data_IF_341415853705
#
_entry.id   IF_341415853705
#
_cell.length_a   1.000
_cell.length_b   1.000
_cell.length_c   1.000
_cell.angle_alpha   90.00
_cell.angle_beta   90.00
_cell.angle_gamma   90.00
#
_symmetry.space_group_name_H-M   'P 1'
#
loop_
_entity.id
_entity.type
_entity.pdbx_description
1 polymer ?
#
# COMPACT_ATOMS: atom_id res chain seq x y z
N UNK A 1 20.49 -10.39 22.05
CA UNK A 1 19.90 -10.79 20.03
C UNK A 1 19.80 -9.52 19.63
N UNK A 2 20.75 -9.33 19.07
CA UNK A 2 20.42 -7.86 17.90
C UNK A 2 19.99 -8.59 17.11
N UNK A 3 18.63 -7.77 16.99
CA UNK A 3 17.34 -7.97 15.89
C UNK A 3 18.25 -7.43 14.41
N UNK A 4 18.58 -8.19 13.68
CA UNK A 4 18.92 -7.86 12.45
C UNK A 4 18.26 -6.66 11.87
N UNK A 5 18.64 -5.46 11.91
CA UNK A 5 17.80 -4.41 11.37
C UNK A 5 17.76 -4.38 9.71
N UNK A 6 16.59 -4.86 9.13
CA UNK A 6 15.91 -4.70 8.08
C UNK A 6 16.86 -3.81 7.17
N UNK A 7 17.84 -3.70 5.87
CA UNK A 7 18.28 -2.61 5.23
C UNK A 7 17.55 -2.90 3.88
N UNK A 8 17.45 -1.52 2.75
CA UNK A 8 17.38 -1.52 1.57
C UNK A 8 18.03 -3.00 1.08
N UNK A 9 19.25 -2.96 1.01
CA UNK A 9 19.64 -4.40 0.36
C UNK A 9 18.85 -5.73 0.70
N UNK A 10 18.43 -5.86 1.41
CA UNK A 10 17.55 -7.12 1.83
C UNK A 10 16.28 -7.09 1.12
N UNK A 11 16.21 -5.83 0.86
CA UNK A 11 14.57 -5.31 -0.20
C UNK A 11 14.41 -5.58 -1.36
N UNK A 12 15.98 -5.44 -1.96
CA UNK A 12 16.26 -5.63 -3.48
C UNK A 12 15.86 -6.85 -3.71
N UNK A 13 15.39 -8.08 -3.16
CA UNK A 13 15.43 -9.28 -3.47
C UNK A 13 14.17 -9.74 -3.69
N UNK A 14 13.48 -10.78 -4.39
CA UNK A 14 11.88 -11.42 -4.11
C UNK A 14 12.15 -12.16 -2.87
N UNK A 15 12.70 -12.94 -2.62
CA UNK A 15 12.76 -13.62 -1.63
C UNK A 15 12.96 -12.41 0.02
N UNK A 16 13.51 -11.86 0.22
CA UNK A 16 14.10 -10.29 0.87
C UNK A 16 12.43 -10.35 1.00
N UNK A 17 11.68 -9.16 0.01
CA UNK A 17 10.67 -8.65 0.27
C UNK A 17 9.19 -9.62 0.76
N UNK A 18 9.47 -10.94 0.03
CA UNK A 18 8.57 -12.17 0.74
C UNK A 18 8.21 -12.25 2.43
N UNK A 19 10.41 -12.60 2.67
CA UNK A 19 10.25 -12.50 4.03
C UNK A 19 9.73 -11.72 4.84
N UNK A 20 10.49 -10.13 4.68
CA UNK A 20 9.79 -9.24 5.36
C UNK A 20 8.19 -8.94 5.21
N UNK A 21 7.55 -8.75 3.85
CA UNK A 21 6.46 -8.48 3.96
C UNK A 21 5.08 -9.71 5.00
N UNK A 22 6.01 -11.41 5.36
CA UNK A 22 5.67 -11.90 5.86
C UNK A 22 5.67 -12.03 7.46
N UNK A 23 7.16 -11.61 7.95
CA UNK A 23 6.99 -11.35 9.07
C UNK A 23 6.28 -9.96 9.90
N UNK A 24 6.03 -8.94 8.73
CA UNK A 24 5.25 -7.89 9.37
C UNK A 24 4.18 -7.91 9.42
N UNK A 25 3.31 -8.76 8.27
CA UNK A 25 1.85 -9.59 8.08
C UNK A 25 1.55 -10.05 9.82
N UNK A 26 2.44 -11.10 10.12
CA UNK A 26 2.91 -12.09 11.01
C UNK A 26 2.34 -10.95 12.19
N UNK A 27 3.36 -10.00 12.40
CA UNK A 27 3.62 -8.95 13.72
C UNK A 27 2.57 -8.31 14.22
N UNK A 28 1.79 -7.71 12.82
CA UNK A 28 0.79 -6.40 13.14
C UNK A 28 -0.32 -7.33 13.04
N UNK A 29 -0.76 -8.98 12.71
CA UNK A 29 -1.98 -10.00 13.17
C UNK A 29 -1.94 -10.16 14.33
N UNK A 30 -1.05 -10.02 15.49
CA UNK A 30 -0.99 -10.40 16.67
C UNK A 30 -1.31 -8.89 17.29
N UNK A 31 -0.51 -8.00 16.88
CA UNK A 31 -1.30 -6.42 17.46
C UNK A 31 -2.47 -6.18 16.93
N UNK A 32 -2.93 -6.09 16.50
CA UNK A 32 -4.18 -6.19 15.62
C UNK A 32 -5.56 -6.78 17.01
N UNK A 33 -5.37 -8.21 17.10
CA UNK A 33 -6.12 -8.79 17.63
C UNK A 33 -6.06 -8.78 19.27
N UNK A 34 -4.58 -7.74 19.64
CA UNK A 34 -3.98 -7.81 21.02
C UNK A 34 -4.70 -6.24 21.85
N UNK A 35 -4.95 -5.26 20.27
CA UNK A 35 -5.73 -4.10 20.49
C UNK A 35 -7.02 -4.16 20.30
N UNK A 36 -7.72 -5.54 19.85
CA UNK A 36 -9.03 -5.86 19.77
C UNK A 36 -9.21 -6.25 21.55
N UNK A 37 -8.56 -7.12 21.84
CA UNK A 37 -9.09 -8.12 23.37
C UNK A 37 -8.91 -6.91 24.44
N UNK A 38 -7.58 -5.78 24.11
CA UNK A 38 -7.92 -4.63 25.40
C UNK A 38 -8.78 -4.05 24.78
N UNK A 39 -9.19 -3.71 24.11
CA UNK A 39 -10.47 -2.81 23.78
C UNK A 39 -11.94 -3.13 24.30
N UNK A 40 -11.71 -4.59 24.29
CA UNK A 40 -12.78 -4.56 25.27
C UNK A 40 -12.62 -5.43 26.83
N UNK A 41 -11.73 -5.83 26.88
CA UNK A 41 -11.19 -5.49 28.97
C UNK A 41 -11.05 -4.69 29.29
N UNK A 42 -10.45 -3.53 28.88
CA UNK A 42 -10.46 -2.06 29.04
C UNK A 42 -12.19 -1.46 29.69
N UNK A 43 -12.91 -1.49 28.04
CA UNK A 43 -14.29 -1.32 28.01
C UNK A 43 -15.40 -1.80 29.08
N UNK A 44 -15.06 -3.27 29.16
CA UNK A 44 -15.87 -4.20 30.39
C UNK A 44 -15.50 -3.69 31.93
N UNK A 45 -14.24 -3.60 32.07
CA UNK A 45 -13.85 -3.20 33.69
C UNK A 45 -14.07 -1.60 33.79
N UNK A 46 -14.01 -0.32 32.51
CA UNK A 46 -14.68 0.42 32.93
C UNK A 46 -16.39 0.83 33.55
N UNK A 47 -17.04 -0.02 32.71
CA UNK A 47 -18.22 -0.51 33.24
C UNK A 47 -18.51 -0.95 34.23
N UNK A 48 -17.96 -1.96 34.93
CA UNK A 48 -17.58 -2.81 35.88
C UNK A 48 -17.48 -1.71 36.85
N UNK A 49 -16.38 -0.95 37.00
CA UNK A 49 -16.19 -0.22 38.20
C UNK A 49 -15.94 1.28 37.55
N UNK A 50 -16.79 2.11 37.83
CA UNK A 50 -16.90 3.36 37.05
C UNK A 50 -16.33 4.56 38.16
N UNK A 51 -15.63 5.31 36.97
CA UNK A 51 -14.54 6.51 38.16
C UNK A 51 -16.07 7.30 38.72
N UNK A 52 -15.32 7.65 40.12
CA UNK A 52 -15.93 8.25 41.17
C UNK A 52 -16.48 9.35 40.49
N UNK A 53 -17.98 9.54 40.84
CA UNK A 53 -18.63 10.44 40.66
C UNK A 53 -19.54 10.15 39.25
N UNK A 54 -19.14 9.50 38.72
CA UNK A 54 -19.50 9.06 37.01
C UNK A 54 -21.23 8.39 37.39
N UNK A 55 -22.26 8.47 36.42
CA UNK A 55 -23.27 8.08 36.31
C UNK A 55 -23.04 7.01 35.30
N UNK A 56 -23.87 6.14 35.15
CA UNK A 56 -24.21 4.84 34.37
C UNK A 56 -23.70 5.36 32.73
N UNK A 57 -24.35 6.35 32.33
CA UNK A 57 -24.33 6.90 31.14
C UNK A 57 -22.93 7.60 30.79
N UNK A 58 -22.27 8.42 31.42
CA UNK A 58 -21.08 8.43 31.34
C UNK A 58 -20.13 7.95 31.63
N UNK A 59 -19.87 6.26 32.65
CA UNK A 59 -19.22 5.15 32.42
C UNK A 59 -19.11 4.74 31.24
N UNK A 60 -20.02 4.75 30.09
CA UNK A 60 -20.04 4.12 29.29
C UNK A 60 -19.40 4.64 28.02
N UNK A 61 -19.98 6.59 28.24
CA UNK A 61 -19.56 7.45 27.48
C UNK A 61 -17.75 7.43 27.64
N UNK A 62 -17.49 7.36 28.79
CA UNK A 62 -15.49 7.29 29.26
C UNK A 62 -15.38 6.09 28.88
N UNK A 63 -15.58 4.91 29.45
CA UNK A 63 -15.46 3.59 28.54
C UNK A 63 -15.07 2.96 27.27
N UNK A 64 -16.14 4.15 26.33
CA UNK A 64 -16.42 4.09 25.03
C UNK A 64 -14.80 4.62 24.24
N UNK A 65 -14.68 5.87 24.98
CA UNK A 65 -13.97 6.95 24.57
C UNK A 65 -12.66 6.14 24.46
N UNK A 66 -12.11 5.80 25.72
CA UNK A 66 -10.74 5.22 26.00
C UNK A 66 -10.65 4.29 25.23
N UNK A 67 -11.51 3.38 25.11
CA UNK A 67 -11.77 1.99 24.30
C UNK A 67 -11.48 1.72 22.43
N UNK A 68 -11.94 3.45 22.08
CA UNK A 68 -12.08 3.63 20.92
C UNK A 68 -10.34 3.73 20.20
N UNK A 69 -9.98 4.36 20.99
CA UNK A 69 -8.31 4.56 20.98
C UNK A 69 -7.53 3.04 20.12
N UNK A 70 -7.88 1.99 21.44
CA UNK A 70 -7.40 0.92 21.13
C UNK A 70 -7.92 -0.12 19.91
N UNK A 71 -9.25 0.17 19.10
CA UNK A 71 -10.00 -0.10 18.15
C UNK A 71 -9.54 0.79 17.30
N UNK A 72 -8.74 1.68 16.58
CA UNK A 72 -8.18 2.47 15.84
C UNK A 72 -6.75 2.05 15.68
N UNK A 73 -5.87 1.60 17.21
CA UNK A 73 -4.82 1.26 16.86
C UNK A 73 -5.55 -0.46 15.92
N UNK A 74 -5.78 -1.39 16.74
CA UNK A 74 -6.42 -2.26 16.03
C UNK A 74 -6.70 -2.22 14.08
N UNK A 75 -7.42 -1.28 13.53
CA UNK A 75 -7.68 -0.98 12.99
C UNK A 75 -6.28 -0.13 11.91
N UNK A 76 -5.30 0.56 12.13
CA UNK A 76 -4.15 0.38 11.30
C UNK A 76 -3.58 -0.24 11.50
N UNK A 77 -3.36 -1.42 12.76
CA UNK A 77 -2.56 -2.67 12.52
C UNK A 77 -3.00 -3.63 10.99
N UNK A 78 -4.04 -3.62 10.82
CA UNK A 78 -4.69 -4.30 9.98
C UNK A 78 -4.60 -3.40 8.54
N UNK A 79 -4.97 -2.43 8.65
CA UNK A 79 -3.78 -1.85 7.30
C UNK A 79 -2.52 -1.98 7.09
N UNK A 80 -1.89 -2.14 7.62
CA UNK A 80 0.00 -2.84 7.90
C UNK A 80 -0.37 -3.64 7.35
N UNK A 81 -1.10 -4.55 7.74
CA UNK A 81 -1.14 -6.25 6.97
C UNK A 81 -1.61 -6.51 5.69
N UNK A 82 -2.27 -5.11 5.34
CA UNK A 82 -3.04 -5.20 3.80
C UNK A 82 -1.82 -4.03 3.06
N UNK A 83 -1.19 -3.74 3.58
CA UNK A 83 -0.31 -2.90 2.59
C UNK A 83 1.21 -3.48 2.65
N UNK A 84 1.24 -4.94 4.00
CA UNK A 84 2.16 -5.78 3.25
C UNK A 84 2.35 -6.69 2.02
N UNK A 85 0.44 -6.88 2.06
CA UNK A 85 0.45 -7.45 0.84
C UNK A 85 0.52 -6.69 -0.24
N UNK A 86 0.36 -5.52 -0.43
CA UNK A 86 0.64 -4.78 -1.91
C UNK A 86 2.22 -4.69 -1.82
N UNK A 87 2.56 -4.58 -0.95
CA UNK A 87 4.48 -4.27 -1.02
C UNK A 87 4.97 -5.62 -2.28
N UNK A 88 4.62 -7.13 -1.57
CA UNK A 88 4.66 -8.07 -2.29
C UNK A 88 4.51 -7.97 -3.92
N UNK A 89 3.19 -7.64 -4.11
CA UNK A 89 2.84 -7.33 -5.54
C UNK A 89 3.36 -6.00 -6.32
N UNK A 90 3.41 -5.09 -5.54
CA UNK A 90 3.88 -4.03 -6.76
C UNK A 90 5.83 -4.20 -6.65
N UNK A 91 6.34 -4.68 -6.26
CA UNK A 91 7.70 -5.08 -6.05
C UNK A 91 7.64 -6.19 -7.63
N UNK A 92 6.89 -7.06 -7.09
CA UNK A 92 6.86 -7.85 -8.51
C UNK A 92 6.50 -7.35 -9.78
N UNK A 93 5.43 -6.14 -10.01
CA UNK A 93 5.27 -5.76 -11.02
C UNK A 93 6.12 -4.71 -11.35
N UNK A 94 6.81 -4.15 -10.86
CA UNK A 94 7.81 -2.93 -10.88
C UNK A 94 9.13 -3.32 -11.28
N UNK A 95 9.82 -4.86 -10.69
CA UNK A 95 10.93 -4.76 -10.36
C UNK A 95 11.14 -6.21 -11.06
N UNK A 96 10.23 -6.83 -11.53
CA UNK A 96 10.04 -8.12 -12.21
C UNK A 96 9.63 -8.20 -13.46
N UNK A 97 8.37 -7.90 -13.48
CA UNK A 97 7.52 -7.77 -14.53
C UNK A 97 7.90 -6.57 -15.82
N UNK A 98 7.98 -5.45 -15.22
CA UNK A 98 8.12 -4.17 -15.43
C UNK A 98 9.35 -4.10 -16.81
N UNK A 99 10.70 -4.42 -16.11
CA UNK A 99 11.56 -5.00 -16.91
C UNK A 99 11.74 -5.76 -18.34
N UNK A 100 10.94 -6.92 -17.93
CA UNK A 100 10.80 -7.91 -18.59
C UNK A 100 9.57 -7.34 -20.22
N UNK A 101 8.47 -6.76 -19.45
CA UNK A 101 7.97 -5.88 -20.90
C UNK A 101 8.43 -5.07 -21.59
N UNK A 102 9.56 -3.81 -20.80
CA UNK A 102 10.44 -3.38 -21.80
C UNK A 102 11.30 -4.01 -22.50
N UNK A 103 12.06 -5.45 -22.03
CA UNK A 103 13.10 -5.71 -22.98
C UNK A 103 12.18 -6.67 -24.14
N UNK A 104 10.86 -7.08 -23.54
CA UNK A 104 10.14 -7.75 -25.17
C UNK A 104 9.61 -6.82 -26.08
N UNK A 105 9.64 -5.29 -25.82
CA UNK A 105 8.89 -4.05 -26.38
C UNK A 105 10.15 -4.06 -27.14
N UNK A 106 11.34 -3.88 -26.92
CA UNK A 106 12.53 -3.38 -27.58
C UNK A 106 13.07 -4.33 -28.55
N UNK A 107 12.96 -5.69 -28.01
CA UNK A 107 13.28 -6.86 -28.94
C UNK A 107 12.30 -6.96 -30.42
N UNK A 108 11.16 -6.66 -30.06
CA UNK A 108 10.06 -6.78 -31.04
C UNK A 108 10.08 -5.26 -32.12
N UNK A 109 10.57 -4.18 -30.89
CA UNK A 109 10.80 -3.24 -32.03
C UNK A 109 11.97 -3.60 -32.97
N UNK A 110 13.02 -4.24 -32.45
CA UNK A 110 14.23 -4.28 -33.07
C UNK A 110 13.54 -5.65 -34.38
N UNK A 111 13.24 -6.76 -34.38
CA UNK A 111 12.61 -7.28 -35.17
C UNK A 111 11.73 -6.59 -36.08
N UNK A 112 10.79 -5.46 -35.82
CA UNK A 112 9.90 -4.68 -36.93
C UNK A 112 11.04 -3.93 -37.76
N UNK A 113 11.87 -3.39 -36.96
CA UNK A 113 13.14 -2.37 -38.08
C UNK A 113 13.78 -3.51 -38.81
N UNK A 114 13.80 -5.24 -38.40
CA UNK A 114 15.02 -5.51 -38.93
C UNK A 114 13.82 -6.53 -40.83
N UNK A 115 12.70 -5.82 -40.89
CA UNK A 115 12.13 -6.59 -42.04
C UNK A 115 11.42 -8.24 -41.72
N UNK A 116 12.00 -8.32 -40.30
CA UNK A 116 11.81 -9.88 -39.45
C UNK A 116 10.16 -9.84 -39.75
N UNK A 117 9.04 -11.32 -39.93
CA UNK A 117 8.04 -11.19 -39.33
C UNK A 117 8.21 -11.18 -37.89
N UNK A 118 7.26 -10.09 -37.31
CA UNK A 118 7.11 -10.89 -36.06
C UNK A 118 6.47 -12.26 -35.73
N UNK A 119 7.12 -13.24 -34.82
CA UNK A 119 6.06 -14.51 -34.52
C UNK A 119 4.79 -14.21 -33.50
N UNK A 120 3.55 -15.11 -34.81
CA UNK A 120 2.24 -14.80 -34.54
C UNK A 120 2.49 -15.62 -32.47
N UNK A 121 2.02 -14.92 -31.62
CA UNK A 121 1.94 -14.84 -30.31
C UNK A 121 2.73 -14.03 -29.02
N UNK A 122 3.68 -13.41 -29.89
CA UNK A 122 4.51 -12.21 -28.76
C UNK A 122 3.61 -11.20 -28.50
N UNK A 123 2.59 -10.51 -28.85
CA UNK A 123 1.98 -9.35 -28.73
C UNK A 123 0.99 -9.39 -27.54
N UNK A 124 1.50 -8.92 -26.93
CA UNK A 124 1.20 -8.76 -25.33
C UNK A 124 -0.68 -8.31 -25.75
N UNK A 125 -1.90 -8.95 -25.67
CA UNK A 125 -3.43 -8.87 -25.47
C UNK A 125 -3.88 -7.20 -25.65
N UNK A 126 -2.57 -6.65 -24.59
CA UNK A 126 -3.12 -5.57 -23.56
C UNK A 126 -2.56 -4.40 -25.17
N UNK A 127 -1.54 -4.53 -26.13
CA UNK A 127 -1.44 -4.00 -27.03
C UNK A 127 -2.31 -4.02 -28.18
N UNK A 128 -2.88 -5.40 -28.75
CA UNK A 128 -3.64 -5.08 -29.66
C UNK A 128 -5.00 -4.44 -29.43
N UNK A 129 -5.54 -4.69 -27.65
CA UNK A 129 -7.07 -4.34 -27.46
C UNK A 129 -6.97 -2.84 -27.45
N UNK A 130 -5.47 -2.12 -27.11
CA UNK A 130 -4.97 -0.40 -27.00
C UNK A 130 -5.34 -0.21 -28.49
N UNK A 131 -4.96 -0.93 -29.19
CA UNK A 131 -5.13 -0.39 -30.82
C UNK A 131 -6.28 -0.73 -31.54
N UNK A 132 -7.09 -1.42 -30.86
CA UNK A 132 -8.27 -1.64 -31.70
C UNK A 132 -9.59 -0.64 -31.02
N UNK A 133 -9.18 -0.31 -29.39
CA UNK A 133 -10.12 0.75 -28.79
C UNK A 133 -9.79 2.25 -29.41
N UNK A 134 -8.08 2.60 -30.33
CA UNK A 134 -7.82 3.61 -30.79
C UNK A 134 -8.28 3.94 -32.30
N UNK A 135 -8.37 2.98 -32.66
CA UNK A 135 -9.31 2.89 -34.33
C UNK A 135 -10.78 2.59 -34.18
N UNK A 136 -11.78 2.76 -32.93
CA UNK A 136 -12.84 2.57 -32.65
C UNK A 136 -13.08 4.46 -32.07
N UNK A 137 -12.54 5.44 -32.00
CA UNK A 137 -12.90 6.51 -31.66
C UNK A 137 -12.90 7.13 -32.58
N UNK A 138 -14.22 7.85 -33.04
CA UNK A 138 -14.89 8.80 -33.67
C UNK A 138 -13.54 10.54 -33.58
N UNK A 139 -12.87 10.71 -34.07
CA UNK A 139 -12.41 12.02 -34.13
C UNK A 139 -13.21 13.16 -33.44
N UNK A 140 -12.59 13.95 -32.43
CA UNK A 140 -13.33 14.83 -31.84
C UNK A 140 -12.39 16.06 -32.41
N UNK A 141 -13.18 16.93 -32.64
CA UNK A 141 -12.33 18.04 -32.80
C UNK A 141 -11.94 18.46 -31.85
N UNK A 142 -10.86 19.27 -31.77
CA UNK A 142 -9.72 19.97 -30.58
C UNK A 142 -10.47 21.03 -30.26
N UNK A 143 -10.71 21.21 -28.64
CA UNK A 143 -10.79 22.17 -27.92
C UNK A 143 -9.53 22.24 -27.12
N UNK A 144 -8.84 23.29 -27.56
CA UNK A 144 -7.54 23.55 -26.48
C UNK A 144 -8.16 24.59 -25.35
N UNK A 145 -7.96 24.11 -23.96
CA UNK A 145 -7.75 25.16 -23.23
C UNK A 145 -6.82 24.50 -21.85
N UNK A 146 -5.98 25.20 -21.37
CA UNK A 146 -5.85 25.42 -19.72
C UNK A 146 -5.51 23.91 -19.21
N UNK A 147 -3.35 24.42 -19.39
CA UNK A 147 -2.61 23.61 -18.92
C UNK A 147 -2.58 24.64 -17.53
N UNK A 148 -3.19 23.98 -15.93
CA UNK A 148 -3.21 24.35 -14.46
C UNK A 148 -2.28 23.28 -14.09
N UNK A 149 -0.91 24.13 -14.20
CA UNK A 149 -0.12 23.29 -13.48
C UNK A 149 -0.33 23.33 -11.90
N UNK A 150 -0.74 22.44 -11.27
CA UNK A 150 -0.86 21.95 -9.94
C UNK A 150 0.76 22.46 -9.14
N UNK A 151 0.78 23.15 -7.96
CA UNK A 151 2.00 23.18 -7.59
C UNK A 151 2.54 22.01 -6.65
N UNK A 152 3.42 21.14 -7.32
CA UNK A 152 3.86 19.92 -6.18
C UNK A 152 4.35 20.32 -5.21
N UNK A 153 3.53 19.78 -4.18
CA UNK A 153 3.39 19.97 -2.57
C UNK A 153 5.26 19.29 -2.09
N UNK A 154 5.52 20.52 -1.69
CA UNK A 154 7.24 19.78 -0.96
C UNK A 154 6.92 18.60 -0.44
N UNK A 155 7.52 17.89 -0.35
CA UNK A 155 7.24 16.18 -0.02
C UNK A 155 8.24 16.52 1.55
N UNK A 156 7.40 16.76 2.53
CA UNK A 156 8.37 16.92 3.87
C UNK A 156 9.17 15.21 4.41
N UNK A 157 10.78 15.37 4.11
CA UNK A 157 11.22 14.48 4.69
C UNK A 157 10.82 14.10 5.99
N UNK A 158 10.09 12.60 5.95
CA UNK A 158 9.56 11.92 7.12
C UNK A 158 10.22 12.36 8.87
N UNK A 159 11.44 12.45 8.17
CA UNK A 159 13.08 12.86 9.18
C UNK A 159 12.35 14.05 10.31
N UNK A 160 11.88 15.25 9.44
CA UNK A 160 11.26 16.35 9.83
C UNK A 160 10.04 16.13 10.91
N UNK A 161 9.25 15.24 11.02
CA UNK A 161 8.13 14.69 11.71
C UNK A 161 8.37 14.92 13.27
N UNK A 162 9.68 14.22 13.73
CA UNK A 162 10.44 13.59 14.77
C UNK A 162 10.67 15.08 15.34
N UNK A 163 11.08 16.22 14.76
CA UNK A 163 11.62 17.58 15.41
C UNK A 163 10.83 18.66 16.30
N UNK A 164 9.51 18.44 16.12
CA UNK A 164 8.41 18.67 17.02
C UNK A 164 8.08 18.49 18.30
N UNK A 165 9.01 17.57 19.03
CA UNK A 165 8.26 16.41 19.92
C UNK A 165 9.48 16.61 20.93
N UNK A 166 9.99 18.02 21.54
CA UNK A 166 10.53 18.02 22.71
C UNK A 166 10.44 19.48 23.12
#
# INVERSE_FOLDING_TARGET
MSADRWTSDNLLSEQGVKTYSAQVRELFRRYADDFEKLAREVRDDLVADPIDGDGRIAAHFHAWQVSSALRDMAKHARAIVAAGKGLEGDYRRVCIELPKKRAAKAAAKELQKAGRPLPAGTVPNDVAAAAARRAMLPAQPGDHDDEQTTPARPVTPWADLFKEAR
#
